data_IF_412541347697
#
_entry.id   IF_412541347697
#
_cell.length_a   1.000
_cell.length_b   1.000
_cell.length_c   1.000
_cell.angle_alpha   90.00
_cell.angle_beta   90.00
_cell.angle_gamma   90.00
#
_symmetry.space_group_name_H-M   'P 1'
#
loop_
_entity.id
_entity.type
_entity.pdbx_description
1 polymer ?
#
# COMPACT_ATOMS: atom_id res chain seq x y z
N UNK A 1 -3.35 -22.80 3.49
CA UNK A 1 -3.46 -22.19 2.19
C UNK A 1 -2.35 -21.43 1.86
N UNK A 2 -1.71 -21.67 0.80
CA UNK A 2 -0.12 -20.76 0.65
C UNK A 2 -0.87 -19.51 -0.16
N UNK A 3 -0.71 -17.80 0.70
CA UNK A 3 -0.80 -16.49 0.13
C UNK A 3 0.59 -16.39 -0.77
N UNK A 4 -0.64 -16.22 -2.13
CA UNK A 4 0.28 -15.66 -3.06
C UNK A 4 0.52 -14.24 -3.71
N UNK A 5 1.68 -14.05 -3.42
CA UNK A 5 1.77 -12.60 -3.57
C UNK A 5 2.41 -12.37 -5.18
N UNK A 6 1.78 -11.22 -6.05
CA UNK A 6 1.81 -11.20 -7.32
C UNK A 6 2.06 -9.73 -7.63
N UNK A 7 3.27 -10.00 -8.88
CA UNK A 7 3.81 -8.42 -9.30
C UNK A 7 2.96 -8.15 -10.59
N UNK A 8 2.42 -7.18 -10.53
CA UNK A 8 1.67 -6.65 -11.86
C UNK A 8 2.30 -5.66 -12.97
N UNK A 9 2.64 -5.94 -13.89
CA UNK A 9 3.94 -5.11 -14.74
C UNK A 9 2.60 -4.89 -16.04
N UNK A 10 3.58 -4.17 -16.74
CA UNK A 10 3.04 -4.00 -18.27
C UNK A 10 3.08 -2.70 -18.51
N UNK A 11 3.15 -2.07 -19.83
CA UNK A 11 3.13 -0.54 -20.21
C UNK A 11 2.49 0.30 -19.47
N UNK A 12 3.14 1.53 -19.73
CA UNK A 12 2.21 2.63 -18.76
C UNK A 12 0.30 2.87 -19.80
N UNK A 13 -0.54 3.08 -19.28
CA UNK A 13 -1.45 3.10 -19.54
C UNK A 13 -2.59 1.76 -20.63
N UNK A 14 -1.46 0.51 -19.66
CA UNK A 14 -2.40 -1.14 -19.86
C UNK A 14 -3.40 -1.10 -19.17
N UNK A 15 -3.63 -0.34 -18.19
CA UNK A 15 -4.82 -0.50 -17.06
C UNK A 15 -4.47 -1.29 -15.77
N UNK A 16 -3.17 -1.37 -15.44
CA UNK A 16 -2.86 -1.77 -14.10
C UNK A 16 -3.53 -1.36 -12.96
N UNK A 17 -3.39 -0.49 -13.05
CA UNK A 17 -4.32 0.68 -12.10
C UNK A 17 -5.82 0.22 -11.72
N UNK A 18 -6.35 0.20 -12.98
CA UNK A 18 -7.87 0.00 -13.10
C UNK A 18 -7.96 -1.30 -12.41
N UNK A 19 -6.98 -2.56 -12.84
CA UNK A 19 -7.31 -3.87 -12.41
C UNK A 19 -6.98 -3.72 -10.99
N UNK A 20 -6.31 -3.25 -10.40
CA UNK A 20 -5.69 -3.09 -8.94
C UNK A 20 -7.18 -2.63 -8.23
N UNK A 21 -7.94 -1.37 -8.74
CA UNK A 21 -8.73 -0.58 -8.16
C UNK A 21 -9.80 -1.70 -7.99
N UNK A 22 -10.56 -2.17 -9.27
CA UNK A 22 -11.69 -3.81 -9.30
C UNK A 22 -11.37 -4.43 -8.96
N UNK A 23 -10.12 -5.58 -8.28
CA UNK A 23 -9.89 -6.11 -7.59
C UNK A 23 -10.15 -5.65 -5.79
N UNK A 24 -9.51 -4.48 -5.79
CA UNK A 24 -9.93 -3.71 -4.44
C UNK A 24 -11.20 -3.23 -4.27
N UNK A 25 -12.39 -3.64 -5.16
CA UNK A 25 -13.69 -3.16 -4.78
C UNK A 25 -14.18 -1.79 -5.19
N UNK A 26 -13.17 -0.89 -5.35
CA UNK A 26 -13.04 0.33 -6.13
C UNK A 26 -13.08 0.92 -7.59
N UNK A 27 -13.33 0.15 -8.41
CA UNK A 27 -14.03 0.47 -9.70
C UNK A 27 -15.24 -0.13 -9.72
N UNK A 28 -15.92 0.84 -9.76
CA UNK A 28 -17.35 0.21 -10.26
C UNK A 28 -18.52 -0.39 -11.78
N UNK A 29 -17.20 -0.25 -12.65
CA UNK A 29 -17.13 -0.27 -14.17
C UNK A 29 -16.87 -1.36 -14.96
N UNK A 30 -17.76 -2.13 -15.43
CA UNK A 30 -17.26 -3.14 -16.18
C UNK A 30 -18.16 -4.27 -15.83
N UNK A 31 -17.80 -5.75 -16.67
CA UNK A 31 -18.52 -6.52 -16.15
C UNK A 31 -17.82 -8.01 -15.58
N UNK A 32 -18.63 -8.90 -15.11
CA UNK A 32 -17.50 -10.32 -14.38
C UNK A 32 -18.05 -10.22 -12.69
N UNK A 33 -17.09 -11.02 -12.55
CA UNK A 33 -17.02 -11.43 -10.94
C UNK A 33 -15.38 -11.36 -10.19
N UNK A 34 -15.61 -11.24 -8.52
CA UNK A 34 -14.32 -11.47 -7.92
C UNK A 34 -14.88 -11.92 -7.14
N UNK A 35 -14.39 -13.06 -6.64
CA UNK A 35 -14.36 -14.39 -5.93
C UNK A 35 -13.61 -13.60 -4.28
N UNK A 36 -13.69 -13.18 -3.46
CA UNK A 36 -12.92 -12.90 -1.98
C UNK A 36 -13.17 -13.21 -1.17
N UNK A 37 -12.73 -14.16 0.43
CA UNK A 37 -13.15 -14.47 1.51
C UNK A 37 -14.33 -13.38 2.04
N UNK A 38 -15.23 -14.27 2.68
CA UNK A 38 -15.63 -13.48 3.42
C UNK A 38 -14.63 -13.16 5.11
N UNK A 39 -14.92 -11.45 5.27
CA UNK A 39 -14.91 -10.82 5.95
C UNK A 39 -12.92 -10.57 5.89
N UNK A 40 -12.89 -10.60 4.48
CA UNK A 40 -11.23 -10.68 4.61
C UNK A 40 -10.92 -9.18 4.36
N UNK A 41 -9.76 -8.52 5.51
CA UNK A 41 -9.26 -7.59 5.34
C UNK A 41 -8.56 -7.13 3.99
N UNK A 42 -9.14 -6.02 3.13
CA UNK A 42 -8.33 -5.89 1.98
C UNK A 42 -7.77 -3.99 2.28
N UNK A 43 -6.60 -4.08 2.11
CA UNK A 43 -6.16 -2.71 1.99
C UNK A 43 -5.58 -2.23 0.91
N UNK A 44 -5.93 -0.71 0.37
CA UNK A 44 -5.35 -0.32 -0.84
C UNK A 44 -4.54 0.57 -0.93
N UNK A 45 -2.95 0.60 -1.06
CA UNK A 45 -2.13 1.44 -1.02
C UNK A 45 -2.07 2.41 -2.23
N UNK A 46 -2.29 3.69 -2.88
CA UNK A 46 -2.15 3.84 -3.98
C UNK A 46 -1.08 4.79 -3.82
N UNK A 47 0.20 5.03 -5.15
CA UNK A 47 0.48 5.85 -5.28
C UNK A 47 0.94 6.74 -4.89
N UNK A 48 0.09 8.00 -4.25
CA UNK A 48 -0.49 8.82 -3.96
C UNK A 48 -1.07 9.13 -2.46
N UNK A 49 -0.77 8.79 -1.44
CA UNK A 49 -2.19 8.12 -0.03
C UNK A 49 -2.09 9.12 0.50
N UNK A 50 -3.57 9.25 0.72
CA UNK A 50 -4.61 10.05 1.39
C UNK A 50 -4.04 10.35 2.48
N UNK A 51 -4.11 11.60 3.44
CA UNK A 51 -3.45 11.89 4.54
C UNK A 51 -4.59 12.75 5.02
N UNK A 52 -5.33 12.71 6.34
CA UNK A 52 -6.61 13.81 6.68
C UNK A 52 -5.96 14.52 7.34
N UNK A 53 -5.99 15.98 7.18
CA UNK A 53 -6.11 17.14 8.36
C UNK A 53 -5.91 16.96 9.35
N UNK A 54 -5.15 16.86 10.38
CA UNK A 54 -5.43 16.83 11.88
C UNK A 54 -4.13 16.35 12.92
N UNK A 55 -4.04 14.99 13.36
CA UNK A 55 -2.92 14.82 14.18
C UNK A 55 -1.96 13.56 13.31
N UNK A 56 -1.01 13.61 13.57
CA UNK A 56 -0.31 12.96 12.74
C UNK A 56 -0.50 11.36 13.27
N UNK A 57 -1.18 10.78 14.45
CA UNK A 57 -1.74 9.83 14.68
C UNK A 57 -2.83 9.40 13.96
N UNK A 58 -3.76 10.04 13.65
CA UNK A 58 -5.02 10.59 12.69
C UNK A 58 -4.57 9.96 11.59
N UNK A 59 -3.41 10.64 11.02
CA UNK A 59 -2.75 10.54 9.58
C UNK A 59 -2.30 8.42 9.48
N UNK A 60 -2.21 8.67 10.31
CA UNK A 60 -1.01 7.39 10.50
C UNK A 60 -2.12 5.77 10.68
N UNK A 61 -3.50 6.33 11.67
CA UNK A 61 -4.03 5.09 12.19
C UNK A 61 -5.76 5.29 10.75
N UNK A 62 -5.76 5.97 9.49
CA UNK A 62 -6.52 6.10 8.62
C UNK A 62 -6.46 4.92 8.16
N UNK A 63 -7.61 4.03 7.70
CA UNK A 63 -8.95 4.69 7.44
C UNK A 63 -9.56 4.32 9.26
N UNK A 64 -8.86 3.51 10.31
CA UNK A 64 -9.27 3.46 11.45
C UNK A 64 -9.27 5.11 11.99
N UNK A 65 -9.85 5.38 13.26
CA UNK A 65 -10.00 6.56 14.05
C UNK A 65 -8.72 6.00 15.07
N UNK A 66 -8.34 7.29 15.21
CA UNK A 66 -7.03 7.32 15.85
C UNK A 66 -6.90 6.81 17.62
N UNK A 67 -8.10 6.17 18.09
CA UNK A 67 -8.06 5.21 18.99
C UNK A 67 -8.33 4.09 18.83
N UNK A 68 -8.45 3.48 17.69
CA UNK A 68 -7.84 2.22 17.74
C UNK A 68 -6.52 1.32 17.98
N UNK A 69 -5.87 2.30 18.17
CA UNK A 69 -4.46 1.69 18.44
C UNK A 69 -4.18 2.59 19.24
N UNK A 70 -3.29 2.38 20.41
CA UNK A 70 -2.27 2.85 21.05
C UNK A 70 -1.49 3.77 20.94
N UNK A 71 -1.04 4.71 21.41
CA UNK A 71 0.36 5.62 21.23
C UNK A 71 1.55 4.55 20.73
N UNK A 72 1.83 4.03 21.70
CA UNK A 72 3.06 2.64 21.56
C UNK A 72 2.93 1.84 20.50
N UNK A 73 1.94 1.15 19.85
CA UNK A 73 1.73 0.87 18.49
C UNK A 73 1.94 1.43 17.51
N UNK A 74 1.70 2.55 17.50
CA UNK A 74 2.08 4.02 16.28
C UNK A 74 3.19 4.24 16.62
N UNK A 75 4.01 4.45 17.45
CA UNK A 75 5.24 4.69 17.77
C UNK A 75 6.40 3.81 17.47
N UNK A 76 5.54 2.79 17.63
CA UNK A 76 6.49 1.25 16.93
C UNK A 76 6.71 0.92 15.38
N UNK A 77 5.24 1.64 15.07
CA UNK A 77 5.20 1.41 13.43
C UNK A 77 5.87 2.18 12.66
N UNK A 78 5.92 3.52 13.10
CA UNK A 78 6.67 4.58 12.44
C UNK A 78 8.10 4.19 12.79
N UNK A 79 8.76 4.07 13.86
CA UNK A 79 10.05 3.91 14.15
C UNK A 79 10.39 2.25 12.86
N UNK A 80 9.90 1.52 13.20
CA UNK A 80 10.05 0.04 12.43
C UNK A 80 9.98 0.71 10.86
N UNK A 81 9.12 1.90 10.22
CA UNK A 81 9.32 2.32 9.22
C UNK A 81 9.86 3.65 9.22
N UNK A 82 11.56 3.78 9.32
CA UNK A 82 12.35 4.64 9.69
C UNK A 82 11.75 6.22 9.75
N UNK A 83 10.52 6.31 10.48
CA UNK A 83 9.97 7.64 10.79
C UNK A 83 10.26 8.35 12.49
N UNK A 84 11.40 7.90 12.65
CA UNK A 84 11.49 7.88 14.32
C UNK A 84 11.78 9.11 14.95
N UNK A 85 11.72 9.92 13.52
CA UNK A 85 11.53 11.38 14.38
C UNK A 85 10.23 12.25 14.41
N UNK A 86 9.08 11.21 14.00
CA UNK A 86 7.54 11.44 14.33
C UNK A 86 7.26 10.85 15.41
N UNK A 87 8.19 10.21 15.99
CA UNK A 87 7.26 8.96 17.07
C UNK A 87 6.64 9.79 18.08
N UNK A 88 7.39 10.70 18.57
CA UNK A 88 6.60 11.79 19.73
C UNK A 88 5.75 13.18 19.12
N UNK A 89 5.49 12.96 17.65
CA UNK A 89 5.04 13.99 17.53
C UNK A 89 3.31 13.72 17.06
N UNK A 90 3.04 12.48 17.40
CA UNK A 90 1.78 11.73 17.69
C UNK A 90 0.91 12.50 17.48
N UNK A 91 0.67 13.28 18.54
CA UNK A 91 -0.80 14.09 18.66
C UNK A 91 -0.47 16.03 18.09
N UNK A 92 0.38 15.85 17.52
CA UNK A 92 0.75 17.06 16.35
C UNK A 92 -0.15 17.32 15.43
N UNK A 93 -0.72 18.75 15.26
CA UNK A 93 -1.73 18.47 14.55
C UNK A 93 -1.07 19.45 12.60
N UNK A 94 -1.49 19.17 12.08
CA UNK A 94 -0.71 19.36 10.89
C UNK A 94 -1.81 19.30 9.37
N UNK A 95 -0.54 19.89 7.92
CA UNK A 95 -1.08 18.76 6.41
C UNK A 95 0.17 18.11 6.40
N UNK A 96 -0.53 17.00 7.03
CA UNK A 96 0.88 16.60 6.84
C UNK A 96 1.47 15.88 5.55
N UNK A 97 1.06 15.93 4.68
CA UNK A 97 1.37 16.06 3.31
C UNK A 97 1.97 17.11 2.47
N UNK A 98 1.78 17.74 3.53
CA UNK A 98 2.76 19.33 3.27
C UNK A 98 4.36 19.19 3.78
N UNK A 99 4.43 18.87 5.02
CA UNK A 99 5.33 18.23 6.28
C UNK A 99 6.25 16.85 5.72
N UNK A 100 5.79 16.06 5.35
CA UNK A 100 6.15 14.83 4.87
C UNK A 100 6.51 15.22 3.69
N UNK A 101 8.18 14.59 3.08
CA UNK A 101 8.56 14.65 2.05
C UNK A 101 8.11 13.27 1.09
N UNK A 102 7.59 12.77 -0.07
CA UNK A 102 7.25 11.94 -0.77
C UNK A 102 7.43 10.64 -0.55
N UNK A 103 8.80 10.44 0.13
CA UNK A 103 9.43 8.92 0.01
C UNK A 103 8.73 8.87 1.93
N UNK A 104 8.56 9.52 2.67
CA UNK A 104 8.25 9.64 4.17
C UNK A 104 6.15 9.28 4.01
N UNK A 105 5.73 10.19 3.20
CA UNK A 105 4.07 9.89 2.80
C UNK A 105 4.20 8.25 2.48
N UNK A 106 5.04 7.90 1.69
CA UNK A 106 5.03 6.10 1.43
C UNK A 106 5.50 5.79 2.57
N UNK A 107 6.52 5.66 3.53
CA UNK A 107 7.07 5.06 4.88
C UNK A 107 5.76 5.03 5.63
N UNK A 108 5.32 6.54 5.57
CA UNK A 108 4.26 6.47 6.59
C UNK A 108 2.71 5.48 6.23
N UNK A 109 2.40 5.19 4.88
CA UNK A 109 1.89 4.43 4.01
C UNK A 109 1.92 2.62 4.60
N UNK A 110 3.23 2.51 4.65
CA UNK A 110 4.00 1.41 5.27
C UNK A 110 3.98 1.17 6.62
N UNK A 111 3.67 2.19 7.64
CA UNK A 111 3.60 2.06 8.84
C UNK A 111 1.85 1.61 9.00
N UNK A 112 0.75 2.42 8.34
CA UNK A 112 -0.05 2.17 8.04
C UNK A 112 -0.54 0.40 8.07
N UNK A 113 0.38 0.00 6.86
CA UNK A 113 0.02 -1.65 6.73
C UNK A 113 0.46 -1.97 7.76
N UNK A 114 1.44 -2.06 8.61
CA UNK A 114 2.07 -2.88 9.74
C UNK A 114 1.09 -2.82 10.83
N UNK A 115 0.27 -1.63 11.10
CA UNK A 115 -0.74 -1.71 12.06
C UNK A 115 -2.60 -1.92 11.38
N UNK A 116 -2.54 -2.01 10.41
CA UNK A 116 -4.14 -2.75 9.69
C UNK A 116 -3.47 -4.22 9.60
N UNK A 117 -2.75 -4.68 9.06
CA UNK A 117 -2.09 -5.97 8.83
C UNK A 117 -3.39 -6.95 8.41
N UNK A 118 -3.68 -6.41 7.20
CA UNK A 118 -4.12 -6.42 5.93
C UNK A 118 -4.43 -8.16 5.92
N UNK A 119 -5.10 -8.95 5.00
CA UNK A 119 -5.36 -10.26 5.09
C UNK A 119 -4.59 -9.75 3.36
N UNK A 120 -5.11 -9.13 2.06
CA UNK A 120 -4.70 -8.57 1.10
C UNK A 120 -4.67 -7.40 1.08
N UNK A 121 -2.96 -6.99 0.55
CA UNK A 121 -2.48 -5.97 0.17
C UNK A 121 -2.11 -5.53 -1.37
N UNK A 122 -3.02 -4.71 -1.62
CA UNK A 122 -2.95 -3.63 -2.89
C UNK A 122 -2.06 -3.12 -3.17
N UNK A 123 -0.54 -2.62 -3.64
CA UNK A 123 0.34 -1.47 -3.70
C UNK A 123 0.62 -1.10 -5.31
N UNK A 124 -0.04 0.23 -5.29
CA UNK A 124 -0.25 0.60 -6.72
C UNK A 124 1.12 1.64 -6.71
N UNK A 125 2.00 1.27 -7.29
CA UNK A 125 3.45 1.87 -7.10
C UNK A 125 3.52 2.69 -5.99
N UNK A 126 3.16 1.89 -4.84
CA UNK A 126 3.24 3.03 -3.47
C UNK A 126 4.43 3.30 -2.63
N UNK A 127 5.63 2.71 -3.58
CA UNK A 127 6.85 2.61 -3.22
C UNK A 127 7.88 3.68 -4.29
N UNK A 128 6.91 3.96 -5.04
CA UNK A 128 7.73 4.99 -5.90
C UNK A 128 8.92 5.67 -5.96
N UNK A 129 8.32 6.66 -5.04
CA UNK A 129 9.36 8.02 -4.32
C UNK A 129 10.42 7.58 -3.32
N UNK A 130 10.99 6.05 -2.84
CA UNK A 130 11.73 5.22 -2.18
C UNK A 130 13.09 4.96 -3.35
N UNK A 131 13.99 5.46 -2.68
CA UNK A 131 15.32 4.45 -3.24
C UNK A 131 15.37 3.19 -2.84
N UNK A 132 16.21 2.36 -3.92
CA UNK A 132 15.73 0.65 -3.78
C UNK A 132 16.49 0.09 -2.65
N UNK A 133 16.76 0.78 -1.06
CA UNK A 133 17.33 -0.18 -0.38
C UNK A 133 16.27 0.13 0.33
N UNK A 134 15.30 1.60 0.83
CA UNK A 134 14.30 2.25 1.49
C UNK A 134 12.93 1.09 1.21
N UNK A 135 12.68 0.56 -0.64
CA UNK A 135 11.99 0.24 -1.11
C UNK A 135 12.07 -1.72 -0.92
N UNK A 136 13.27 -2.14 -0.97
CA UNK A 136 13.42 -3.33 -0.58
C UNK A 136 13.14 -3.82 1.22
N UNK A 137 13.71 -2.77 2.03
CA UNK A 137 13.33 -3.16 3.46
C UNK A 137 11.83 -2.67 3.24
N UNK A 138 11.27 -1.98 2.84
CA UNK A 138 9.72 -2.16 3.30
C UNK A 138 9.04 -3.46 2.84
N UNK A 139 9.25 -4.33 1.97
CA UNK A 139 8.60 -5.43 1.20
C UNK A 139 9.41 -6.53 2.15
N UNK A 140 10.57 -6.50 2.54
CA UNK A 140 10.97 -7.27 3.82
C UNK A 140 10.07 -7.16 5.15
N UNK A 141 9.91 -6.07 5.67
CA UNK A 141 8.90 -5.99 6.70
C UNK A 141 7.81 -6.45 6.41
N UNK A 142 7.21 -6.17 5.40
CA UNK A 142 5.96 -6.97 4.89
C UNK A 142 5.68 -8.59 4.49
N UNK A 143 6.93 -9.05 4.23
CA UNK A 143 6.86 -10.52 4.18
C UNK A 143 6.67 -10.88 5.36
N UNK A 144 7.94 -10.26 6.55
CA UNK A 144 8.03 -10.82 7.76
C UNK A 144 6.90 -10.47 9.02
N UNK A 145 6.51 -9.44 9.11
CA UNK A 145 5.53 -8.89 9.29
C UNK A 145 3.89 -9.32 9.38
N UNK A 146 3.83 -9.74 8.03
CA UNK A 146 2.33 -10.39 7.42
C UNK A 146 2.59 -11.39 6.65
N UNK A 147 3.06 -12.54 7.35
CA UNK A 147 3.60 -13.81 6.56
C UNK A 147 2.15 -14.49 6.04
N UNK A 148 0.89 -14.03 6.36
CA UNK A 148 0.14 -14.34 5.71
C UNK A 148 -1.09 -13.90 5.19
N UNK A 149 -0.58 -12.67 4.37
CA UNK A 149 -1.19 -11.60 3.83
C UNK A 149 -0.73 -11.94 2.03
N UNK A 150 -1.61 -11.83 1.51
CA UNK A 150 -1.73 -12.12 -0.30
C UNK A 150 -1.25 -10.52 -0.26
N UNK A 151 -0.07 -10.11 -0.91
CA UNK A 151 0.32 -8.92 -1.77
C UNK A 151 0.53 -8.70 -3.29
N UNK A 152 -0.08 -8.05 -3.80
CA UNK A 152 0.00 -7.72 -5.07
C UNK A 152 0.27 -6.26 -5.77
N UNK A 153 1.20 -6.46 -6.35
CA UNK A 153 1.77 -5.01 -6.44
C UNK A 153 2.27 -4.57 -7.65
N UNK A 154 1.72 -3.43 -8.31
CA UNK A 154 2.52 -2.75 -9.67
C UNK A 154 3.54 -1.79 -9.33
N UNK A 155 4.47 -2.47 -9.80
CA UNK A 155 5.91 -1.63 -9.73
C UNK A 155 6.75 -1.78 -11.23
N UNK A 156 7.74 -1.08 -11.48
CA UNK A 156 8.24 -0.62 -12.69
C UNK A 156 10.10 -0.85 -12.31
N UNK A 157 9.59 -1.38 -11.05
CA UNK A 157 11.46 -2.13 -10.77
C UNK A 157 11.45 -3.61 -10.75
N UNK A 158 12.87 -4.28 -11.47
CA UNK A 158 13.01 -5.41 -11.44
C UNK A 158 12.90 -6.08 -10.29
N UNK A 159 13.73 -5.37 -9.23
CA UNK A 159 14.06 -5.84 -7.95
C UNK A 159 12.98 -6.58 -6.93
N UNK A 160 11.61 -5.88 -7.09
CA UNK A 160 10.78 -6.34 -6.68
C UNK A 160 10.13 -7.76 -7.11
N UNK A 161 10.57 -8.60 -8.14
CA UNK A 161 10.23 -9.86 -8.15
C UNK A 161 10.57 -10.65 -7.31
N UNK A 162 11.77 -10.25 -6.68
CA UNK A 162 12.30 -10.89 -5.41
C UNK A 162 10.99 -11.44 -4.34
N UNK A 163 10.25 -10.09 -4.56
CA UNK A 163 9.22 -10.57 -3.18
C UNK A 163 8.01 -11.28 -3.62
N UNK A 164 7.80 -11.33 -4.58
CA UNK A 164 6.23 -12.14 -5.17
C UNK A 164 6.43 -13.30 -5.70
N UNK A 165 5.87 -14.05 -5.68
CA UNK A 165 5.97 -15.44 -6.05
C UNK A 165 5.68 -15.55 -7.69
N UNK A 166 4.37 -14.57 -8.07
CA UNK A 166 4.52 -14.76 -9.09
C UNK A 166 4.23 -13.48 -10.38
N UNK A 167 4.28 -13.41 -11.76
CA UNK A 167 4.18 -12.07 -11.90
C UNK A 167 3.11 -12.16 -13.19
N UNK A 168 1.96 -11.32 -13.42
CA UNK A 168 1.06 -10.69 -14.15
C UNK A 168 1.59 -10.24 -15.06
N UNK A 169 1.67 -10.30 -16.46
CA UNK A 169 2.02 -9.33 -17.51
C UNK A 169 0.37 -8.80 -18.12
N UNK A 170 0.24 -7.34 -17.82
CA UNK A 170 -0.86 -6.94 -18.16
C UNK A 170 -0.72 -6.16 -19.57
N UNK A 171 -1.12 -6.64 -21.06
CA UNK A 171 -0.71 -6.17 -22.19
C UNK A 171 -1.98 -4.77 -22.65
N UNK A 172 -1.57 -4.39 -23.38
CA UNK A 172 -2.64 -3.31 -24.11
C UNK A 172 -4.20 -3.90 -24.17
N UNK A 173 -5.14 -4.64 -24.53
CA UNK A 173 -6.02 -4.92 -24.84
C UNK A 173 -6.33 -3.95 -26.73
N UNK A 174 -5.88 -4.21 -27.66
CA UNK A 174 -5.85 -3.34 -28.91
C UNK A 174 -7.22 -2.97 -29.62
N UNK A 175 -7.64 -2.12 -28.81
CA UNK A 175 -8.65 -1.65 -29.56
C UNK A 175 -8.77 -0.01 -28.60
N UNK A 176 -9.08 1.22 -28.92
CA UNK A 176 -9.45 2.03 -28.21
C UNK A 176 -10.58 2.38 -27.89
N UNK A 177 -11.21 2.18 -26.66
CA UNK A 177 -12.65 2.67 -26.41
C UNK A 177 -12.72 4.17 -26.91
N UNK A 178 -13.50 3.90 -28.03
CA UNK A 178 -14.02 4.91 -28.39
C UNK A 178 -15.05 5.94 -27.79
N UNK A 179 -14.54 7.23 -27.44
CA UNK A 179 -15.20 8.29 -27.08
C UNK A 179 -16.52 8.58 -27.26
#
# INVERSE_FOLDING_TARGET
MLFRSWLVRGPSGSGKSTLMRALAGLWPFGDGSIDAPVNARMMFIPQVSYMPIGTLKAALTYPSSADTYTDDECREALITCRLSEYADRLQESGHWTRILSPGEQQRLAGARVLLHKPDYLFLDEATSALDSENEARLYHLFTERLPQAAIVSVAHRESLAAFHDETLDVERSGEPIAA
#
